data_IF_217361012963
#
_entry.id   IF_217361012963
#
_cell.length_a   1.000
_cell.length_b   1.000
_cell.length_c   1.000
_cell.angle_alpha   90.00
_cell.angle_beta   90.00
_cell.angle_gamma   90.00
#
_symmetry.space_group_name_H-M   'P 1'
#
loop_
_entity.id
_entity.type
_entity.pdbx_description
1 polymer ?
#
# COMPACT_ATOMS: atom_id res chain seq x y z
N UNK A 1 -6.27 -4.30 -17.39
CA UNK A 1 -6.54 -3.42 -17.37
C UNK A 1 -8.42 -2.76 -17.74
N UNK A 2 -8.99 -2.34 -16.78
CA UNK A 2 -10.23 -2.19 -16.58
C UNK A 2 -11.07 -1.09 -17.75
N UNK A 3 -9.88 -0.55 -18.60
CA UNK A 3 -10.78 0.73 -19.40
C UNK A 3 -10.63 1.76 -18.51
N UNK A 4 -10.48 1.98 -17.42
CA UNK A 4 -10.80 3.45 -16.80
C UNK A 4 -9.89 4.52 -16.81
N UNK A 5 -10.49 5.64 -17.74
CA UNK A 5 -9.89 6.98 -17.70
C UNK A 5 -9.20 7.70 -16.92
N UNK A 6 -8.25 7.32 -15.84
CA UNK A 6 -7.97 7.94 -14.73
C UNK A 6 -7.63 9.74 -15.18
N UNK A 7 -7.17 10.08 -16.08
CA UNK A 7 -7.36 11.24 -16.45
C UNK A 7 -8.17 12.17 -16.62
N UNK A 8 -9.26 11.66 -16.94
CA UNK A 8 -10.72 12.15 -17.33
C UNK A 8 -11.18 11.96 -15.49
N UNK A 9 -10.71 11.41 -14.89
CA UNK A 9 -11.37 11.58 -13.65
C UNK A 9 -11.12 12.57 -12.84
N UNK A 10 -9.24 12.47 -12.92
CA UNK A 10 -8.58 13.53 -12.15
C UNK A 10 -8.61 14.78 -12.69
N UNK A 11 -9.01 14.70 -14.14
CA UNK A 11 -9.38 16.41 -14.37
C UNK A 11 -10.77 16.53 -14.08
N UNK A 12 -11.82 15.49 -13.89
CA UNK A 12 -13.22 16.13 -13.39
C UNK A 12 -13.58 15.92 -11.53
N UNK A 13 -12.16 16.27 -10.85
CA UNK A 13 -12.04 16.17 -9.63
C UNK A 13 -11.58 15.44 -8.60
N UNK A 14 -11.43 13.99 -9.15
CA UNK A 14 -11.40 12.96 -8.57
C UNK A 14 -9.81 12.50 -8.19
N UNK A 15 -9.77 12.38 -6.96
CA UNK A 15 -8.62 11.46 -6.15
C UNK A 15 -8.07 10.52 -6.43
N UNK A 16 -7.09 9.58 -7.65
CA UNK A 16 -7.04 8.67 -7.52
C UNK A 16 -6.01 8.00 -7.01
N UNK A 17 -6.18 6.81 -6.12
CA UNK A 17 -4.97 6.34 -5.68
C UNK A 17 -4.61 5.48 -5.92
N UNK A 18 -3.36 4.75 -6.75
CA UNK A 18 -2.79 3.73 -7.47
C UNK A 18 -1.80 3.33 -6.74
N UNK A 19 -2.06 1.85 -5.97
CA UNK A 19 -0.75 1.44 -5.04
C UNK A 19 -0.23 0.00 -6.05
N UNK A 20 1.07 -0.12 -6.63
CA UNK A 20 1.58 -1.12 -7.44
C UNK A 20 2.83 -1.33 -7.11
N UNK A 21 3.29 -2.24 -7.58
CA UNK A 21 5.18 -2.97 -6.88
C UNK A 21 5.50 -2.56 -7.51
N UNK A 22 5.86 -1.63 -8.08
CA UNK A 22 7.00 -0.98 -8.96
C UNK A 22 6.76 0.90 -9.78
N UNK A 23 5.41 1.22 -9.45
CA UNK A 23 4.94 2.39 -10.01
C UNK A 23 4.01 2.44 -11.42
N UNK A 24 3.09 3.32 -12.21
CA UNK A 24 2.49 3.19 -12.84
C UNK A 24 3.17 3.34 -14.46
N UNK A 25 4.40 3.42 -13.94
CA UNK A 25 5.84 4.10 -15.24
C UNK A 25 6.56 3.28 -15.31
N UNK A 26 7.60 3.60 -16.29
CA UNK A 26 8.81 2.44 -15.93
C UNK A 26 8.90 1.45 -16.95
N UNK A 27 10.08 0.50 -16.93
CA UNK A 27 10.24 -0.75 -17.38
C UNK A 27 9.30 -1.93 -16.81
N UNK A 28 9.49 -1.76 -15.05
CA UNK A 28 8.38 -2.86 -14.32
C UNK A 28 7.49 -2.64 -14.31
N UNK A 29 6.71 -1.27 -14.89
CA UNK A 29 5.03 -1.01 -14.19
C UNK A 29 3.88 -2.04 -14.36
N UNK A 30 4.23 -3.25 -15.20
CA UNK A 30 3.62 -4.33 -15.05
C UNK A 30 3.99 -5.26 -14.51
N UNK A 31 4.88 -4.93 -13.60
CA UNK A 31 5.36 -6.27 -12.62
C UNK A 31 4.36 -6.30 -11.51
N UNK A 32 4.75 -7.45 -11.27
CA UNK A 32 4.16 -7.91 -9.43
C UNK A 32 4.91 -7.68 -8.95
N UNK A 33 4.42 -6.94 -7.25
CA UNK A 33 5.50 -7.67 -6.05
C UNK A 33 4.44 -7.30 -5.15
N UNK A 34 4.85 -8.39 -3.84
CA UNK A 34 4.05 -8.20 -2.28
C UNK A 34 5.18 -7.34 -1.45
N UNK A 35 4.84 -7.31 -0.51
CA UNK A 35 5.31 -6.71 0.54
C UNK A 35 6.83 -7.21 0.52
N UNK A 36 7.52 -8.51 0.49
CA UNK A 36 8.69 -8.70 0.68
C UNK A 36 9.44 -8.60 -0.57
N UNK A 37 9.44 -9.13 -1.90
CA UNK A 37 9.86 -8.91 -3.11
C UNK A 37 10.20 -7.46 -3.26
N UNK A 38 9.06 -6.76 -2.86
CA UNK A 38 8.75 -5.14 -3.37
C UNK A 38 10.34 -4.84 -2.43
N UNK A 39 10.17 -5.00 -0.37
CA UNK A 39 11.25 -4.56 0.16
C UNK A 39 12.60 -5.12 -0.38
N UNK A 40 12.72 -5.95 -0.86
CA UNK A 40 14.01 -6.40 -1.08
C UNK A 40 14.28 -6.01 -2.73
N UNK A 41 13.22 -5.49 -3.56
CA UNK A 41 13.78 -4.82 -4.61
C UNK A 41 14.30 -3.08 -4.26
N UNK A 42 13.51 -2.52 -3.07
CA UNK A 42 13.79 -1.18 -2.62
C UNK A 42 15.12 -1.12 -1.85
N UNK A 43 15.65 -2.56 -1.31
CA UNK A 43 16.79 -2.88 -1.31
C UNK A 43 16.68 -2.46 0.67
N UNK A 44 15.65 -2.77 0.89
CA UNK A 44 15.57 -3.37 2.67
C UNK A 44 15.75 -4.81 2.62
N UNK A 45 17.12 -5.06 2.95
CA UNK A 45 17.30 -6.95 3.03
C UNK A 45 18.57 -6.69 3.83
N UNK A 46 18.27 -7.68 4.77
CA UNK A 46 19.79 -8.17 5.52
C UNK A 46 20.72 -8.97 4.97
N UNK A 47 22.15 -8.76 4.73
CA UNK A 47 22.62 -9.45 4.18
C UNK A 47 23.27 -10.55 4.83
N UNK A 48 23.84 -10.43 5.90
CA UNK A 48 24.46 -11.14 6.53
C UNK A 48 23.71 -11.73 8.30
N UNK A 49 23.07 -12.81 8.18
CA UNK A 49 22.53 -13.74 6.55
C UNK A 49 21.64 -13.21 6.09
N UNK A 50 21.35 -13.35 4.54
CA UNK A 50 20.38 -12.90 3.73
C UNK A 50 19.29 -13.10 4.42
N UNK A 51 18.40 -12.04 4.68
CA UNK A 51 16.82 -12.24 4.81
C UNK A 51 16.26 -10.96 4.90
N UNK A 52 14.58 -11.23 5.37
CA UNK A 52 14.13 -10.29 4.99
C UNK A 52 14.11 -9.56 6.36
N UNK A 53 13.95 -8.25 6.12
CA UNK A 53 13.90 -7.16 7.19
C UNK A 53 13.06 -7.33 8.44
N UNK A 54 12.08 -7.31 7.87
CA UNK A 54 10.57 -7.54 8.52
C UNK A 54 9.41 -8.59 7.79
N UNK A 55 8.27 -9.53 8.04
CA UNK A 55 7.49 -9.99 7.38
C UNK A 55 6.39 -8.87 6.22
N UNK A 56 6.29 -8.87 5.13
CA UNK A 56 6.13 -8.16 4.14
C UNK A 56 5.75 -6.75 4.67
N UNK A 57 7.31 -6.21 4.79
CA UNK A 57 7.10 -4.71 5.41
C UNK A 57 6.52 -3.69 4.34
N UNK A 58 6.87 -3.42 3.33
CA UNK A 58 6.65 -2.59 2.28
C UNK A 58 5.22 -2.65 2.20
N UNK A 59 4.05 -3.73 2.54
CA UNK A 59 2.51 -3.30 2.47
C UNK A 59 1.60 -2.56 2.99
N UNK A 60 2.54 -2.64 4.57
CA UNK A 60 1.56 -1.69 5.32
C UNK A 60 2.73 -0.57 5.49
N UNK A 61 3.86 -0.25 4.95
CA UNK A 61 4.82 1.05 5.07
C UNK A 61 3.71 1.87 3.70
N UNK A 62 3.67 1.21 2.86
CA UNK A 62 3.35 1.56 1.35
C UNK A 62 1.47 2.07 1.50
N UNK A 63 1.14 1.41 2.33
CA UNK A 63 -0.51 1.50 2.92
C UNK A 63 -0.95 3.22 3.58
N UNK A 64 -0.01 3.74 4.85
CA UNK A 64 0.35 4.28 5.67
C UNK A 64 0.26 5.44 4.81
N UNK A 65 1.61 5.71 3.99
CA UNK A 65 2.16 6.46 3.09
C UNK A 65 0.86 6.85 2.11
N UNK A 66 0.27 6.06 0.90
CA UNK A 66 -0.63 6.06 0.48
C UNK A 66 -1.63 7.00 1.34
N UNK A 67 -2.20 6.52 2.40
CA UNK A 67 -2.85 6.74 2.95
C UNK A 67 -2.81 8.51 3.38
N UNK A 68 -1.95 8.89 3.84
CA UNK A 68 -1.00 10.31 4.03
C UNK A 68 -1.36 10.96 2.68
N UNK A 69 -1.30 10.71 2.00
CA UNK A 69 -0.62 11.37 0.06
C UNK A 69 -2.21 11.55 -0.30
N UNK A 70 -3.30 10.41 -0.01
CA UNK A 70 -4.74 10.71 -0.56
C UNK A 70 -5.02 11.93 0.52
N UNK A 71 -5.29 11.50 1.84
CA UNK A 71 -5.86 12.65 3.04
C UNK A 71 -5.33 13.95 2.37
N UNK A 72 -3.70 14.42 2.06
CA UNK A 72 -3.36 15.38 1.50
C UNK A 72 -4.03 15.98 0.31
N UNK A 73 -4.28 15.03 -0.81
CA UNK A 73 -4.58 15.53 -2.06
C UNK A 73 -6.24 16.09 -1.69
N UNK A 74 -6.88 14.92 -0.87
CA UNK A 74 -8.02 15.41 -0.94
C UNK A 74 -8.77 17.08 0.10
N UNK A 75 -7.52 17.14 0.88
CA UNK A 75 -7.39 18.53 1.16
C UNK A 75 -6.94 19.83 0.18
N UNK A 76 -6.31 19.54 -0.72
CA UNK A 76 -6.42 20.39 -1.67
C UNK A 76 -7.31 20.71 -2.46
N UNK A 77 -8.63 20.33 -2.40
CA UNK A 77 -9.93 20.27 -3.19
C UNK A 77 -10.05 20.47 -4.59
N UNK A 78 -8.89 19.46 -5.21
CA UNK A 78 -8.59 19.54 -6.46
C UNK A 78 -8.43 17.56 -6.69
N UNK A 79 -8.54 17.20 -8.38
CA UNK A 79 -8.21 15.98 -8.65
C UNK A 79 -7.03 16.03 -8.40
N UNK A 80 -6.46 14.77 -8.40
CA UNK A 80 -5.04 14.08 -8.06
C UNK A 80 -5.29 12.77 -8.48
N UNK A 81 -4.22 12.44 -8.97
CA UNK A 81 -3.19 11.37 -9.11
C UNK A 81 -1.92 10.83 -8.41
N UNK A 82 -2.53 10.12 -7.46
CA UNK A 82 -1.72 9.33 -5.93
C UNK A 82 -0.95 8.09 -5.97
N UNK A 83 0.49 8.04 -6.88
CA UNK A 83 0.94 7.02 -7.76
C UNK A 83 2.27 6.79 -6.52
N UNK A 84 2.08 5.58 -5.38
CA UNK A 84 2.59 4.90 -5.07
C UNK A 84 3.26 3.65 -4.73
N UNK A 85 4.36 3.06 -5.13
CA UNK A 85 4.93 2.03 -5.33
C UNK A 85 5.39 1.44 -4.07
N UNK A 86 5.34 0.08 -3.69
CA UNK A 86 6.02 -0.79 -2.45
C UNK A 86 7.67 -0.87 -2.71
N UNK A 87 7.82 -1.02 -3.87
CA UNK A 87 9.73 -0.87 -3.50
C UNK A 87 10.37 0.30 -3.86
N UNK A 88 9.56 1.46 -4.49
CA UNK A 88 9.70 2.98 -4.42
C UNK A 88 9.74 3.22 -2.84
N UNK A 89 8.24 3.09 -1.95
CA UNK A 89 8.27 3.25 -0.18
C UNK A 89 9.59 2.74 0.36
N UNK A 90 10.39 1.28 0.11
CA UNK A 90 10.75 0.32 0.84
C UNK A 90 12.38 1.32 0.79
N UNK A 91 12.49 1.94 -0.56
CA UNK A 91 13.76 2.80 -0.98
C UNK A 91 13.47 3.99 -0.27
N UNK A 92 12.48 4.60 -0.45
CA UNK A 92 12.31 5.72 0.69
C UNK A 92 12.59 5.32 2.06
N UNK A 93 12.00 4.42 2.61
CA UNK A 93 12.09 3.79 4.37
C UNK A 93 13.50 3.48 4.41
N UNK A 94 15.16 3.30 3.43
CA UNK A 94 16.42 2.59 3.79
C UNK A 94 16.78 4.38 3.44
N UNK A 95 16.00 5.26 2.88
CA UNK A 95 16.99 6.69 3.04
C UNK A 95 18.34 6.69 2.46
N UNK A 96 19.32 7.09 3.47
CA UNK A 96 20.53 7.52 2.81
C UNK A 96 21.57 6.01 2.57
N UNK A 97 21.18 4.76 3.23
CA UNK A 97 21.47 3.30 2.99
C UNK A 97 21.80 3.06 4.37
N UNK A 98 21.87 4.09 5.83
CA UNK A 98 21.99 3.83 6.90
C UNK A 98 21.18 2.89 7.65
N UNK A 99 21.48 1.91 7.96
CA UNK A 99 20.53 0.91 8.86
C UNK A 99 20.44 1.16 9.76
N UNK A 100 20.03 2.35 10.70
CA UNK A 100 20.06 2.77 12.04
C UNK A 100 20.11 1.51 12.90
N UNK A 101 20.90 0.70 13.75
CA UNK A 101 20.31 0.14 14.76
C UNK A 101 19.35 0.04 16.01
N UNK A 102 18.74 0.51 15.22
CA UNK A 102 17.41 0.99 16.19
C UNK A 102 16.31 0.08 17.23
N UNK A 103 16.51 -1.35 17.00
CA UNK A 103 16.02 -1.91 17.90
C UNK A 103 16.18 -2.24 19.21
N UNK A 104 17.67 -1.50 19.37
CA UNK A 104 18.34 -2.50 21.12
C UNK A 104 17.74 -1.63 21.79
N UNK A 105 16.53 -2.17 22.36
CA UNK A 105 16.25 -2.11 23.80
C UNK A 105 14.88 -1.27 23.67
N UNK A 106 14.50 -1.26 22.74
CA UNK A 106 12.90 -1.04 22.05
C UNK A 106 11.83 -2.15 22.29
N UNK A 107 10.93 -2.56 23.78
CA UNK A 107 9.78 -3.41 23.98
C UNK A 107 8.88 -3.40 22.41
N UNK A 108 8.93 -4.11 22.22
CA UNK A 108 7.95 -4.63 20.81
C UNK A 108 6.41 -4.48 21.37
N UNK A 109 5.65 -4.25 21.02
CA UNK A 109 3.76 -4.60 21.98
C UNK A 109 3.42 -5.66 20.72
N UNK A 110 2.75 -6.63 21.13
CA UNK A 110 2.16 -7.24 20.92
C UNK A 110 0.69 -7.04 19.90
N UNK A 111 0.77 -7.97 18.61
CA UNK A 111 -0.43 -7.54 17.98
C UNK A 111 -1.58 -7.96 18.74
N UNK A 112 -2.75 -7.16 18.87
CA UNK A 112 -4.04 -7.07 19.12
C UNK A 112 -4.33 -8.00 18.59
N UNK A 113 -5.32 -9.28 18.73
CA UNK A 113 -5.65 -10.53 18.23
C UNK A 113 -7.18 -9.50 18.19
N UNK A 114 -8.16 -9.06 17.30
CA UNK A 114 -9.16 -9.04 16.75
C UNK A 114 -9.63 -10.41 16.52
N UNK A 115 -10.84 -10.48 17.89
CA UNK A 115 -11.67 -11.93 17.36
C UNK A 115 -13.22 -10.88 16.62
N UNK A 116 -13.55 -11.57 16.08
CA UNK A 116 -14.86 -11.61 15.61
C UNK A 116 -15.35 -12.38 16.27
N UNK A 117 -16.98 -11.28 16.55
CA UNK A 117 -17.72 -11.52 17.41
C UNK A 117 -19.07 -12.74 16.55
N UNK A 118 -18.86 -12.88 15.48
CA UNK A 118 -19.58 -13.86 14.60
C UNK A 118 -18.99 -14.50 13.38
N UNK A 119 -18.94 -15.71 13.06
CA UNK A 119 -18.65 -16.16 11.77
C UNK A 119 -19.05 -15.15 10.56
N UNK A 120 -17.74 -14.70 9.38
CA UNK A 120 -17.76 -14.50 8.84
C UNK A 120 -19.63 -14.65 7.51
N UNK A 121 -19.91 -13.91 7.17
CA UNK A 121 -21.26 -14.27 6.45
C UNK A 121 -21.28 -15.52 4.95
N UNK A 122 -21.84 -16.14 4.59
CA UNK A 122 -21.78 -16.88 3.31
C UNK A 122 -21.26 -15.89 2.11
N UNK A 123 -20.54 -16.78 1.08
CA UNK A 123 -20.25 -15.78 0.04
C UNK A 123 -21.56 -15.28 -0.70
N UNK A 124 -21.98 -14.10 -1.05
CA UNK A 124 -22.52 -13.29 -1.51
C UNK A 124 -23.64 -12.87 -0.85
N UNK A 125 -24.17 -13.22 0.39
CA UNK A 125 -24.83 -13.15 1.69
C UNK A 125 -25.42 -11.71 1.61
N UNK A 126 -24.62 -10.79 1.35
CA UNK A 126 -25.07 -9.20 1.37
C UNK A 126 -25.08 -8.88 -0.08
N UNK A 127 -24.67 -9.29 -0.78
CA UNK A 127 -24.97 -8.71 -2.12
C UNK A 127 -25.62 -7.94 -2.53
N UNK A 128 -26.95 -8.69 -2.51
CA UNK A 128 -28.45 -7.77 -2.65
C UNK A 128 -28.68 -6.69 -2.03
N UNK A 129 -28.52 -6.46 -0.54
CA UNK A 129 -28.41 -5.56 0.08
C UNK A 129 -27.29 -4.57 -0.33
N UNK A 130 -26.54 -4.82 -0.52
CA UNK A 130 -25.55 -4.02 -1.01
C UNK A 130 -25.57 -3.51 -2.32
N UNK A 131 -26.21 -4.05 -3.16
CA UNK A 131 -26.46 -3.33 -4.62
C UNK A 131 -27.85 -2.65 -4.08
N UNK A 132 -28.65 -3.06 -3.73
CA UNK A 132 -29.79 -2.11 -3.36
C UNK A 132 -29.33 -1.10 -2.46
N UNK A 133 -28.54 -0.39 -1.38
CA UNK A 133 -27.89 0.76 -1.15
C UNK A 133 -27.03 1.57 -1.82
N UNK A 134 -27.03 1.19 -3.19
CA UNK A 134 -26.16 1.95 -4.17
C UNK A 134 -27.12 2.40 -5.15
N UNK A 135 -28.62 2.21 -5.40
CA UNK A 135 -29.13 2.95 -5.60
C UNK A 135 -29.17 2.55 -7.79
N UNK A 136 -29.25 1.25 -7.46
CA UNK A 136 -29.45 0.61 -8.97
C UNK A 136 -30.14 -0.23 -9.37
#
# INVERSE_FOLDING_TARGET
QWGVDVDALVGAGTVWTSITGYGRTGPRSSGVAFGDDAAVSGGLLLEDPPGFVADAVADPATGLLAAVLTLAALGSGRGHLVDVSLAGTAGWLLGDGRMVDAAVGVETAQPRTRHADAPAAGLGADTASVLAGLGT
#
